data_IF_006870335154
#
_entry.id   IF_006870335154
#
_cell.length_a   1.000
_cell.length_b   1.000
_cell.length_c   1.000
_cell.angle_alpha   90.00
_cell.angle_beta   90.00
_cell.angle_gamma   90.00
#
_symmetry.space_group_name_H-M   'P 1'
#
loop_
_entity.id
_entity.type
_entity.pdbx_description
1 polymer ?
#
# COMPACT_ATOMS: atom_id res chain seq x y z
N UNK A 1 -9.47 18.89 13.37
CA UNK A 1 -7.56 18.83 13.19
C UNK A 1 -7.00 18.53 11.64
N UNK A 2 -5.93 19.02 11.37
CA UNK A 2 -6.19 19.19 9.43
C UNK A 2 -5.20 17.91 9.22
N UNK A 3 -5.79 16.54 8.50
CA UNK A 3 -4.71 15.62 7.87
C UNK A 3 -4.08 14.73 8.54
N UNK A 4 -3.14 13.57 8.14
CA UNK A 4 -1.79 12.79 8.55
C UNK A 4 -1.46 12.62 7.73
N UNK A 5 -0.06 12.87 7.52
CA UNK A 5 0.63 12.06 6.30
C UNK A 5 1.60 11.10 6.74
N UNK A 6 1.69 9.88 6.42
CA UNK A 6 3.33 9.12 6.84
C UNK A 6 3.88 9.10 6.19
N UNK A 7 5.48 9.21 6.67
CA UNK A 7 6.70 8.78 5.77
C UNK A 7 6.80 7.73 6.32
N UNK A 8 6.77 7.30 4.52
CA UNK A 8 6.88 7.23 3.24
C UNK A 8 5.98 6.54 2.62
N UNK A 9 5.42 7.03 1.84
CA UNK A 9 4.74 6.18 0.39
C UNK A 9 5.25 4.94 0.23
N UNK A 10 6.74 4.90 -0.47
CA UNK A 10 7.95 4.53 -1.24
C UNK A 10 9.31 3.91 -0.37
N UNK A 11 9.59 2.88 -0.29
CA UNK A 11 11.07 2.50 0.10
C UNK A 11 11.92 3.75 -0.58
N UNK A 12 12.61 4.59 -0.01
CA UNK A 12 13.42 5.50 -0.69
C UNK A 12 14.85 6.23 -0.06
N UNK A 13 15.50 6.73 -0.88
CA UNK A 13 16.89 6.58 -0.69
C UNK A 13 16.78 8.13 0.80
N UNK A 14 17.26 7.57 1.77
CA UNK A 14 17.22 8.10 3.13
C UNK A 14 18.58 8.48 3.57
N UNK A 15 19.28 9.88 2.43
CA UNK A 15 20.05 10.56 2.80
C UNK A 15 21.33 9.70 3.15
N UNK A 16 21.80 10.18 3.97
CA UNK A 16 23.37 9.62 4.96
C UNK A 16 23.11 8.39 4.66
N UNK A 17 22.22 7.37 5.23
CA UNK A 17 21.93 5.99 5.63
C UNK A 17 21.88 5.56 4.11
N UNK A 18 21.44 5.95 2.84
CA UNK A 18 20.97 5.19 1.41
C UNK A 18 19.96 4.80 1.86
N UNK A 19 19.93 3.41 1.10
CA UNK A 19 18.62 2.48 0.73
C UNK A 19 18.79 1.60 1.88
N UNK A 20 19.17 1.51 2.74
CA UNK A 20 19.53 0.31 4.11
C UNK A 20 18.41 0.86 5.04
N UNK A 21 17.71 2.25 5.28
CA UNK A 21 16.56 2.32 5.91
C UNK A 21 15.30 1.63 5.34
N UNK A 22 14.28 1.49 5.08
CA UNK A 22 12.86 1.42 4.86
C UNK A 22 11.78 1.85 5.60
N UNK A 23 11.28 3.06 5.23
CA UNK A 23 10.49 3.96 5.61
C UNK A 23 8.77 3.49 5.27
N UNK A 24 8.67 2.99 3.67
CA UNK A 24 7.99 2.93 3.00
C UNK A 24 6.46 2.33 3.19
N UNK A 25 5.54 2.55 3.08
CA UNK A 25 4.33 1.61 3.18
C UNK A 25 4.21 0.55 1.96
N UNK A 26 5.18 1.00 1.09
CA UNK A 26 5.51 -0.08 -0.57
C UNK A 26 7.09 -0.30 -0.29
N UNK A 27 6.83 -1.39 -0.33
CA UNK A 27 8.84 -2.17 -0.47
C UNK A 27 8.94 -1.65 -2.21
N UNK A 28 10.05 -1.58 -2.64
CA UNK A 28 10.66 -1.36 -3.87
C UNK A 28 11.74 -2.38 -3.97
N UNK A 29 11.81 -3.33 -4.90
CA UNK A 29 12.76 -3.99 -4.81
C UNK A 29 13.49 -3.86 -6.02
N UNK A 30 15.06 -3.25 -5.94
CA UNK A 30 15.63 -2.93 -6.82
C UNK A 30 16.34 -3.76 -8.00
N UNK A 31 16.28 -5.07 -7.25
CA UNK A 31 17.17 -5.81 -8.28
C UNK A 31 15.85 -6.29 -9.07
N UNK A 32 15.01 -6.22 -8.90
CA UNK A 32 14.09 -6.56 -9.86
C UNK A 32 13.30 -5.75 -10.27
N UNK A 33 13.96 -4.66 -10.98
CA UNK A 33 13.52 -3.46 -12.36
C UNK A 33 12.88 -2.73 -11.44
N UNK A 34 12.90 -2.33 -9.96
CA UNK A 34 11.90 -1.48 -9.25
C UNK A 34 10.77 -1.86 -9.41
N UNK A 35 10.31 -3.38 -9.17
CA UNK A 35 9.09 -3.94 -8.25
C UNK A 35 8.60 -3.88 -7.40
N UNK A 36 7.21 -3.15 -7.29
CA UNK A 36 6.46 -2.13 -6.10
C UNK A 36 6.14 -3.38 -5.44
N UNK A 37 6.14 -4.09 -4.09
CA UNK A 37 5.14 -4.93 -2.89
C UNK A 37 4.42 -3.97 -1.50
N UNK A 38 3.35 -4.42 -1.66
CA UNK A 38 2.49 -3.91 -0.68
C UNK A 38 2.91 -4.44 0.71
N UNK A 39 3.51 -3.49 1.87
CA UNK A 39 3.67 -4.08 3.23
C UNK A 39 2.26 -4.06 4.08
N UNK A 40 2.68 -5.09 4.96
CA UNK A 40 1.47 -5.00 5.95
C UNK A 40 1.03 -3.65 6.05
N UNK A 41 2.16 -2.46 6.35
CA UNK A 41 1.15 -1.02 6.96
C UNK A 41 0.78 -0.58 5.79
N UNK A 42 0.49 -0.63 4.37
CA UNK A 42 0.27 -0.54 3.37
C UNK A 42 -1.33 -1.35 2.96
N UNK A 43 -1.32 -2.57 3.29
CA UNK A 43 -2.55 -3.16 3.21
C UNK A 43 -3.71 -2.80 4.70
N UNK A 44 -3.13 -2.66 6.10
CA UNK A 44 -3.64 -1.79 7.07
C UNK A 44 -4.23 -0.42 6.69
N UNK A 45 -3.28 0.01 6.25
CA UNK A 45 -3.58 1.52 5.43
C UNK A 45 -4.79 1.58 4.45
N UNK A 46 -5.11 0.52 3.58
CA UNK A 46 -5.94 0.08 2.75
C UNK A 46 -7.27 0.41 3.54
N UNK A 47 -7.42 -1.01 4.77
CA UNK A 47 -8.31 -0.77 5.21
C UNK A 47 -8.99 -0.41 6.00
N UNK A 48 -7.99 0.93 6.48
CA UNK A 48 -8.26 1.70 7.70
C UNK A 48 -8.91 2.70 6.92
N UNK A 49 -8.81 3.09 5.30
CA UNK A 49 -9.10 4.36 4.50
C UNK A 49 -10.72 3.33 4.27
N UNK A 50 -11.15 2.27 4.32
CA UNK A 50 -12.52 1.59 3.58
C UNK A 50 -11.86 1.41 2.16
N UNK A 51 -10.45 1.67 1.40
CA UNK A 51 -10.56 1.60 0.23
C UNK A 51 -10.99 0.46 -0.31
N UNK A 52 -11.94 0.55 -1.38
CA UNK A 52 -12.44 -0.79 -2.32
C UNK A 52 -11.43 -1.55 -3.13
N UNK A 53 -11.80 -2.61 -2.50
CA UNK A 53 -10.98 -3.83 -3.33
C UNK A 53 -11.52 -4.11 -4.62
N UNK A 54 -10.80 -4.28 -5.71
CA UNK A 54 -10.43 -4.86 -7.07
C UNK A 54 -10.80 -6.31 -6.50
N UNK A 55 -12.09 -6.72 -7.04
CA UNK A 55 -11.98 -8.13 -7.28
C UNK A 55 -12.88 -8.20 -8.66
N UNK A 56 -12.28 -9.77 -9.07
CA UNK A 56 -12.53 -10.26 -10.50
C UNK A 56 -13.60 -10.46 -10.18
N UNK A 57 -14.49 -10.37 -11.35
CA UNK A 57 -15.48 -11.20 -11.25
C UNK A 57 -15.27 -12.15 -12.73
N UNK A 58 -16.33 -13.39 -12.16
CA UNK A 58 -16.40 -14.53 -13.56
C UNK A 58 -15.84 -14.25 -14.89
N UNK A 59 -16.22 -12.63 -15.62
CA UNK A 59 -16.04 -12.88 -16.83
C UNK A 59 -14.29 -11.72 -16.21
N UNK A 60 -13.78 -11.88 -15.72
CA UNK A 60 -12.30 -11.33 -15.71
C UNK A 60 -12.52 -9.16 -15.45
N UNK A 61 -13.40 -9.03 -15.19
CA UNK A 61 -14.03 -7.53 -15.30
C UNK A 61 -13.33 -6.95 -13.83
N UNK A 62 -12.60 -6.00 -13.59
CA UNK A 62 -12.10 -5.12 -12.82
C UNK A 62 -13.29 -4.63 -12.04
N UNK A 63 -13.99 -5.10 -10.75
CA UNK A 63 -15.31 -4.87 -10.18
C UNK A 63 -14.21 -3.77 -8.84
N UNK A 64 -14.90 -2.96 -8.50
CA UNK A 64 -14.71 -2.44 -7.17
C UNK A 64 -15.66 -2.58 -6.26
N UNK A 65 -15.78 -3.58 -4.97
CA UNK A 65 -16.14 -4.27 -4.20
C UNK A 65 -15.93 -3.07 -3.02
N UNK A 66 -17.42 -2.75 -2.23
CA UNK A 66 -16.94 -1.58 -0.69
C UNK A 66 -16.16 -2.55 0.11
N UNK A 67 -15.46 -2.35 1.03
CA UNK A 67 -14.77 -2.66 2.14
C UNK A 67 -15.89 -3.42 2.86
N UNK A 68 -15.89 -4.63 3.15
CA UNK A 68 -17.10 -5.36 3.76
C UNK A 68 -17.12 -4.84 5.13
N UNK A 69 -18.32 -4.21 5.14
CA UNK A 69 -18.38 -3.81 6.63
C UNK A 69 -18.36 -5.41 7.56
N UNK A 70 -18.23 -5.62 8.37
CA UNK A 70 -17.87 -6.47 9.37
C UNK A 70 -18.95 -6.12 9.80
N UNK A 71 -19.93 -7.21 9.99
CA UNK A 71 -21.33 -7.62 10.94
C UNK A 71 -21.01 -7.85 12.03
N UNK A 72 -21.57 -7.31 13.12
CA UNK A 72 -21.64 -7.56 14.68
C UNK A 72 -22.76 -8.62 14.57
#
# INVERSE_FOLDING_TARGET
MPGHFAWSLLDNFEWTNGYTPRFGLIYVDRDDGFKRYMKKSARWFSEFNRAPRKVFDDDHAIVLKPALVSGN
#
